data_IF_505428527601
#
_entry.id   IF_505428527601
#
_cell.length_a   1.000
_cell.length_b   1.000
_cell.length_c   1.000
_cell.angle_alpha   90.00
_cell.angle_beta   90.00
_cell.angle_gamma   90.00
#
_symmetry.space_group_name_H-M   'P 1'
#
loop_
_entity.id
_entity.type
_entity.pdbx_description
1 polymer ?
#
# COMPACT_ATOMS: atom_id res chain seq x y z
N UNK A 1 10.96 -14.28 -10.76
CA UNK A 1 9.85 -13.88 -9.55
C UNK A 1 10.54 -12.62 -8.80
N UNK A 2 9.12 -11.96 -8.20
CA UNK A 2 9.27 -10.87 -7.26
C UNK A 2 8.57 -10.62 -6.24
N UNK A 3 9.71 -10.53 -5.41
CA UNK A 3 8.92 -10.60 -3.28
C UNK A 3 8.62 -8.65 -3.26
N UNK A 4 7.22 -8.81 -3.25
CA UNK A 4 6.45 -7.25 -3.59
C UNK A 4 5.86 -7.41 -1.82
N UNK A 5 6.33 -6.09 -1.51
CA UNK A 5 6.45 -5.64 0.00
C UNK A 5 4.98 -4.50 -0.24
N UNK A 6 4.13 -4.86 0.77
CA UNK A 6 2.81 -3.75 0.60
C UNK A 6 2.29 -3.40 1.81
N UNK A 7 3.21 -2.02 2.03
CA UNK A 7 2.85 -1.73 3.29
C UNK A 7 1.49 -1.03 3.39
N UNK A 8 0.80 -1.31 4.49
CA UNK A 8 -1.02 -1.31 4.52
C UNK A 8 -0.80 -0.56 5.92
N UNK A 9 -2.17 0.25 5.82
CA UNK A 9 -2.53 0.72 6.93
C UNK A 9 -3.05 0.07 8.58
N UNK A 10 -3.85 -1.24 8.13
CA UNK A 10 -4.27 -1.54 9.45
C UNK A 10 -4.68 -3.31 8.96
N UNK A 11 -5.48 -3.77 9.81
CA UNK A 11 -5.70 -5.53 9.42
C UNK A 11 -6.49 -5.09 8.64
N UNK A 12 -7.62 -4.78 8.00
CA UNK A 12 -8.16 -4.60 6.87
C UNK A 12 -8.06 -5.35 5.79
N UNK A 13 -6.39 -3.72 5.22
CA UNK A 13 -6.02 -3.70 3.90
C UNK A 13 -5.25 -5.50 4.05
N UNK A 14 -4.50 -5.79 5.30
CA UNK A 14 -3.48 -6.77 5.29
C UNK A 14 -4.75 -7.91 5.24
N UNK A 15 -5.65 -8.37 5.77
CA UNK A 15 -6.60 -9.44 4.70
C UNK A 15 -7.07 -9.17 3.86
N UNK A 16 -7.04 -8.39 3.08
CA UNK A 16 -7.65 -8.08 1.95
C UNK A 16 -6.10 -8.36 0.65
N UNK A 17 -5.25 -7.92 1.00
CA UNK A 17 -3.93 -8.26 0.61
C UNK A 17 -3.29 -9.67 0.40
N UNK A 18 -3.88 -10.47 1.92
CA UNK A 18 -3.21 -11.75 1.85
C UNK A 18 -4.41 -12.80 1.51
N UNK A 19 -5.83 -12.46 1.59
CA UNK A 19 -6.85 -13.55 0.84
C UNK A 19 -7.20 -13.08 -0.75
N UNK A 20 -7.01 -12.07 -1.56
CA UNK A 20 -7.23 -11.70 -2.50
C UNK A 20 -6.09 -11.25 -3.04
N UNK A 21 -5.32 -10.19 -3.02
CA UNK A 21 -4.11 -9.81 -3.85
C UNK A 21 -3.14 -10.60 -4.08
N UNK A 22 -2.76 -11.51 -3.06
CA UNK A 22 -1.26 -12.29 -3.11
C UNK A 22 -1.56 -13.43 -3.63
N UNK A 23 -3.02 -14.08 -3.51
CA UNK A 23 -3.00 -15.83 -4.48
C UNK A 23 -3.48 -15.17 -6.50
N UNK A 24 -3.60 -14.27 -6.72
CA UNK A 24 -3.56 -13.57 -8.09
C UNK A 24 -2.72 -12.86 -8.11
N UNK A 25 -1.85 -12.42 -8.00
CA UNK A 25 -0.06 -11.69 -8.27
C UNK A 25 0.59 -12.97 -8.47
N UNK A 26 0.30 -14.05 -7.70
CA UNK A 26 1.58 -15.38 -7.42
C UNK A 26 1.18 -15.95 -8.62
N UNK A 27 -0.05 -15.67 -9.50
CA UNK A 27 -0.25 -16.41 -10.77
C UNK A 27 0.90 -16.22 -11.72
N UNK A 28 1.38 -14.68 -12.16
CA UNK A 28 2.60 -14.13 -12.63
C UNK A 28 3.38 -13.80 -11.62
N UNK A 29 3.70 -14.69 -11.12
CA UNK A 29 5.35 -15.03 -10.23
C UNK A 29 5.68 -13.60 -9.24
N UNK A 30 4.70 -13.05 -8.92
CA UNK A 30 4.95 -12.12 -7.87
C UNK A 30 4.16 -12.61 -6.59
N UNK A 31 5.33 -12.14 -5.44
CA UNK A 31 4.69 -12.68 -4.22
C UNK A 31 4.63 -11.91 -3.35
N UNK A 32 3.37 -11.23 -3.15
CA UNK A 32 2.95 -10.01 -2.23
C UNK A 32 2.77 -10.29 -0.74
N UNK A 33 3.47 -9.33 0.32
CA UNK A 33 3.46 -9.68 1.49
C UNK A 33 2.93 -8.50 2.25
N UNK A 34 1.87 -8.32 2.91
CA UNK A 34 1.38 -7.13 3.75
C UNK A 34 2.34 -6.71 5.24
N UNK A 35 2.74 -5.56 4.93
CA UNK A 35 3.83 -5.27 5.98
C UNK A 35 1.94 -3.75 6.81
N UNK A 36 2.14 -4.46 8.04
CA UNK A 36 1.15 -3.54 8.48
C UNK A 36 1.63 -2.46 9.62
N UNK A 37 1.38 -1.51 9.02
CA UNK A 37 1.85 -0.32 9.79
C UNK A 37 0.95 -0.26 11.49
N UNK A 38 0.01 -0.67 12.29
CA UNK A 38 -0.76 -0.76 13.13
C UNK A 38 -1.57 0.54 13.10
N UNK A 39 -1.99 0.72 12.34
CA UNK A 39 -2.88 2.45 11.96
C UNK A 39 -2.10 3.74 12.13
N UNK A 40 -2.95 4.41 11.68
CA UNK A 40 -2.12 6.25 12.02
C UNK A 40 -1.14 5.74 11.20
N UNK A 41 -1.46 6.18 9.51
CA UNK A 41 -0.50 6.31 8.58
C UNK A 41 0.22 7.91 8.56
N UNK A 42 1.29 8.73 8.41
CA UNK A 42 1.88 9.59 7.80
C UNK A 42 3.05 9.28 7.41
N UNK A 43 3.35 11.02 6.90
CA UNK A 43 4.09 10.54 5.75
C UNK A 43 6.17 10.58 6.73
N UNK A 44 5.95 11.12 7.71
CA UNK A 44 6.96 10.44 8.62
C UNK A 44 7.31 9.00 8.83
N UNK A 45 6.04 8.47 9.71
CA UNK A 45 5.93 6.86 9.38
C UNK A 45 6.29 5.84 8.42
N UNK A 46 5.75 6.39 7.15
CA UNK A 46 6.23 5.99 5.72
C UNK A 46 7.89 5.86 5.72
N UNK A 47 8.45 6.82 5.76
CA UNK A 47 9.69 7.66 5.65
C UNK A 47 10.55 6.29 6.43
N UNK A 48 10.28 6.38 8.06
CA UNK A 48 10.90 5.17 8.47
C UNK A 48 10.76 3.93 8.41
N UNK A 49 9.51 3.33 7.49
CA UNK A 49 9.66 1.87 7.22
C UNK A 49 9.89 1.74 5.83
N UNK A 50 9.93 2.74 5.01
CA UNK A 50 10.36 2.40 3.27
C UNK A 50 11.54 1.97 3.40
N UNK A 51 12.56 2.25 4.12
CA UNK A 51 13.82 1.69 4.03
C UNK A 51 14.03 0.53 3.84
N UNK A 52 13.29 -0.03 5.51
CA UNK A 52 13.74 -1.13 5.19
C UNK A 52 13.12 -2.24 4.82
N UNK A 53 11.29 -1.82 4.14
CA UNK A 53 10.75 -2.45 2.87
C UNK A 53 11.47 -2.81 1.97
N UNK A 54 12.20 -1.64 1.47
CA UNK A 54 13.64 -1.98 0.00
C UNK A 54 14.53 -2.67 0.58
N UNK A 55 15.60 -3.46 1.71
CA UNK A 55 15.97 -3.82 1.76
C UNK A 55 15.73 -5.21 1.97
N UNK A 56 14.50 -5.54 2.28
CA UNK A 56 14.09 -6.82 2.25
C UNK A 56 13.17 -6.96 0.75
N UNK A 57 12.55 -6.58 0.14
CA UNK A 57 11.74 -6.83 -1.15
C UNK A 57 12.35 -6.28 -2.37
N UNK A 58 12.06 -7.14 -3.39
CA UNK A 58 12.49 -6.59 -5.09
C UNK A 58 11.62 -5.55 -5.08
N UNK A 59 10.09 -5.19 -4.80
CA UNK A 59 9.68 -4.00 -5.10
C UNK A 59 8.83 -3.80 -4.20
N UNK A 60 8.44 -2.46 -3.92
CA UNK A 60 7.39 -1.84 -2.53
C UNK A 60 6.54 -0.99 -3.08
N UNK A 61 5.40 -1.32 -2.21
CA UNK A 61 4.18 -0.34 -2.82
C UNK A 61 3.05 -0.42 -1.36
N UNK A 62 2.19 0.75 -1.05
CA UNK A 62 1.49 1.24 -0.40
C UNK A 62 0.77 0.76 -0.46
N UNK A 63 -0.27 0.95 0.48
CA UNK A 63 -1.97 0.78 0.49
C UNK A 63 -2.41 1.08 1.64
N UNK A 64 -2.46 2.59 1.33
CA UNK A 64 -3.37 3.57 2.39
C UNK A 64 -4.71 4.33 2.43
N UNK A 65 -5.76 4.50 3.25
CA UNK A 65 -6.61 5.16 2.91
C UNK A 65 -6.51 6.63 2.91
N UNK A 66 -6.98 7.17 2.04
CA UNK A 66 -6.89 8.84 1.34
C UNK A 66 -7.16 9.20 2.98
N UNK A 67 -8.51 8.77 3.53
CA UNK A 67 -9.19 9.91 4.29
C UNK A 67 -8.74 9.09 5.72
N UNK A 68 -8.37 8.29 6.04
CA UNK A 68 -7.42 8.16 7.45
C UNK A 68 -6.24 8.65 7.05
N UNK A 69 -5.77 9.09 6.18
CA UNK A 69 -4.09 9.64 6.49
C UNK A 69 -3.96 10.75 7.45
N UNK A 70 -3.00 10.59 8.06
CA UNK A 70 -2.96 11.84 9.44
C UNK A 70 -2.06 12.45 8.73
N UNK A 71 -2.13 14.30 8.56
CA UNK A 71 -1.94 15.13 8.43
C UNK A 71 -1.36 15.03 7.09
N UNK A 72 -2.41 14.72 6.31
CA UNK A 72 -2.15 14.67 5.08
C UNK A 72 -2.12 16.39 4.24
N UNK A 73 -0.77 16.16 3.12
CA UNK A 73 -0.97 17.21 2.64
C UNK A 73 -2.08 17.89 1.84
N UNK A 74 -2.16 19.12 1.89
CA UNK A 74 -3.01 19.65 0.75
C UNK A 74 -3.15 19.09 -0.50
N UNK A 75 -4.06 18.97 -1.36
CA UNK A 75 -4.41 18.05 -2.83
C UNK A 75 -5.34 17.13 -2.78
N UNK A 76 -5.11 16.33 -3.85
CA UNK A 76 -5.89 14.80 -4.22
C UNK A 76 -4.65 13.67 -3.81
N UNK A 77 -5.43 12.69 -4.45
CA UNK A 77 -4.61 11.09 -3.85
C UNK A 77 -3.35 11.29 -4.66
N UNK A 78 -3.56 11.91 -6.01
CA UNK A 78 -2.05 11.87 -6.63
C UNK A 78 -1.14 12.58 -6.13
N UNK A 79 -1.61 14.14 -5.64
CA UNK A 79 -0.45 14.91 -4.54
C UNK A 79 0.20 13.95 -3.53
N UNK A 80 -0.91 13.33 -2.81
CA UNK A 80 -0.29 12.52 -1.78
C UNK A 80 0.53 11.44 -2.05
N UNK A 81 0.32 10.76 -3.11
CA UNK A 81 1.04 9.59 -3.69
C UNK A 81 2.85 10.25 -4.74
N UNK A 82 3.03 11.43 -4.95
CA UNK A 82 3.69 11.98 -4.80
C UNK A 82 4.47 12.63 -3.87
N UNK A 83 3.70 13.10 -2.97
CA UNK A 83 4.72 13.77 -1.65
C UNK A 83 5.04 12.26 -1.21
N UNK A 84 4.61 10.64 -1.22
CA UNK A 84 5.28 9.65 -0.44
C UNK A 84 6.25 9.08 -1.23
N UNK A 85 6.11 9.39 -2.93
CA UNK A 85 7.31 8.81 -3.79
C UNK A 85 8.56 9.85 -3.40
N UNK A 86 8.06 11.54 -3.28
CA UNK A 86 9.42 12.17 -2.74
C UNK A 86 9.89 11.59 -1.23
N UNK A 87 9.52 10.77 -0.78
CA UNK A 87 10.05 10.02 0.53
C UNK A 87 11.28 9.05 0.11
N UNK A 88 11.46 8.56 -1.57
CA UNK A 88 12.32 8.00 -1.69
C UNK A 88 13.51 8.30 -2.14
N UNK A 89 15.18 8.06 -2.76
CA UNK A 89 15.64 8.58 -3.03
C UNK A 89 15.59 8.27 -5.03
N UNK A 90 15.56 9.36 -4.96
CA UNK A 90 15.73 8.74 -6.60
C UNK A 90 16.26 7.88 -7.77
N UNK A 91 17.09 7.28 -7.65
CA UNK A 91 17.95 6.22 -7.75
C UNK A 91 17.31 5.10 -7.44
N UNK A 92 16.15 4.91 -6.22
CA UNK A 92 15.82 3.23 -5.67
C UNK A 92 14.51 3.88 -6.11
N UNK A 93 13.73 4.41 -6.70
CA UNK A 93 12.21 4.78 -7.04
C UNK A 93 11.67 3.99 -8.15
N UNK A 94 12.57 3.76 -8.89
CA UNK A 94 12.45 2.25 -9.99
C UNK A 94 11.73 0.87 -9.09
N UNK A 95 12.14 0.72 -7.90
CA UNK A 95 11.54 -0.25 -6.57
C UNK A 95 10.63 0.19 -6.15
N UNK A 96 9.64 1.34 -6.27
CA UNK A 96 8.76 2.00 -5.65
C UNK A 96 7.59 2.65 -6.21
N UNK A 97 6.49 2.04 -6.43
CA UNK A 97 5.23 2.68 -6.97
C UNK A 97 4.36 2.81 -5.54
N UNK A 98 3.91 4.07 -4.95
CA UNK A 98 2.93 4.65 -3.85
C UNK A 98 1.37 4.26 -4.50
N UNK A 99 0.75 3.25 -3.88
CA UNK A 99 -1.04 3.37 -4.20
C UNK A 99 -1.30 3.56 -2.94
N UNK A 100 -2.33 5.21 -3.14
CA UNK A 100 -3.48 4.81 -2.16
C UNK A 100 -4.69 5.35 -2.58
N UNK A 101 -5.63 5.00 -1.42
CA UNK A 101 -7.19 4.47 -2.20
C UNK A 101 -8.19 5.54 -1.84
N UNK A 102 -8.19 6.10 -2.43
CA UNK A 102 -9.43 7.01 -2.51
C UNK A 102 -10.36 6.28 -2.00
N UNK A 103 -10.97 5.29 -2.95
CA UNK A 103 -12.59 4.59 -2.82
C UNK A 103 -12.08 3.12 -1.75
N UNK A 104 -13.40 3.15 -1.06
CA UNK A 104 -13.37 1.83 -0.33
C UNK A 104 -13.70 0.70 -0.98
N UNK A 105 -12.65 -0.25 -0.89
CA UNK A 105 -13.26 -1.88 -1.63
C UNK A 105 -14.36 -2.39 -1.11
N UNK A 106 -14.74 -2.04 0.11
CA UNK A 106 -15.84 -2.59 0.58
C UNK A 106 -17.21 -2.12 0.10
N UNK A 107 -17.20 -1.02 -1.04
CA UNK A 107 -18.00 -0.83 -1.85
C UNK A 107 -17.97 -1.67 -2.90
N UNK A 108 -16.99 -3.05 -3.60
CA UNK A 108 -16.99 -3.51 -4.03
C UNK A 108 -17.56 -4.80 -3.94
N UNK A 109 -17.16 -4.91 -2.53
CA UNK A 109 -17.27 -6.35 -1.46
C UNK A 109 -19.70 -6.48 -1.18
N UNK A 110 -19.40 -4.89 -1.27
CA UNK A 110 -21.15 -4.69 -0.88
C UNK A 110 -21.78 -4.63 -1.96
N UNK A 111 -21.46 -4.33 -3.13
CA UNK A 111 -22.04 -4.30 -4.09
C UNK A 111 -23.12 -5.59 -4.22
N UNK A 112 -22.55 -6.67 -4.02
CA UNK A 112 -23.50 -7.78 -4.89
C UNK A 112 -23.60 -8.17 -3.43
N UNK A 113 -24.78 -7.88 -2.64
CA UNK A 113 -25.22 -8.69 -1.74
C UNK A 113 -25.96 -9.76 -1.46
N UNK A 114 -25.14 -10.66 -2.29
CA UNK A 114 -26.03 -12.33 -2.67
C UNK A 114 -25.11 -13.40 -1.78
N UNK A 115 -24.00 -12.92 -1.82
CA UNK A 115 -22.83 -13.99 -1.59
C UNK A 115 -21.96 -13.59 -0.28
N UNK A 116 -22.24 -13.47 1.03
CA UNK A 116 -21.77 -13.02 1.91
C UNK A 116 -22.11 -14.40 2.97
#
# INVERSE_FOLDING_TARGET
MIRLGISVEGATEREFVTRVLAPVLAQNQVFASPIDMRGRVSLERIDKELSKLMAMFDHVTTFYDFYGFHKRPPGDVYALEDAINGLVPEDKRHRFTPYVQQYEFEALVLAVPGHA
#
